data_IF_830347220880
#
_entry.id   IF_830347220880
#
_cell.length_a   1.000
_cell.length_b   1.000
_cell.length_c   1.000
_cell.angle_alpha   90.00
_cell.angle_beta   90.00
_cell.angle_gamma   90.00
#
_symmetry.space_group_name_H-M   'P 1'
#
loop_
_entity.id
_entity.type
_entity.pdbx_description
1 polymer ?
#
# COMPACT_ATOMS: atom_id res chain seq x y z
N UNK A 1 15.55 -9.45 8.00
CA UNK A 1 15.25 -9.44 6.39
C UNK A 1 14.42 -8.39 6.36
N UNK A 2 14.98 -7.46 5.81
CA UNK A 2 13.31 -6.42 4.96
C UNK A 2 13.08 -6.40 3.67
N UNK A 3 11.69 -5.93 3.43
CA UNK A 3 11.19 -6.22 1.58
C UNK A 3 11.24 -4.73 0.77
N UNK A 4 11.54 -4.86 -0.08
CA UNK A 4 11.33 -3.53 -1.28
C UNK A 4 10.44 -3.75 -2.31
N UNK A 5 9.67 -2.89 -2.55
CA UNK A 5 8.90 -2.98 -3.30
C UNK A 5 9.58 -2.39 -4.88
N UNK A 6 9.69 -3.03 -5.82
CA UNK A 6 10.14 -2.23 -6.89
C UNK A 6 8.91 -1.83 -8.00
N UNK A 7 8.91 -0.77 -7.56
CA UNK A 7 7.55 0.31 -8.38
C UNK A 7 8.06 1.02 -9.48
N UNK A 8 9.65 1.42 -10.16
CA UNK A 8 10.10 1.70 -10.49
C UNK A 8 11.02 1.34 -11.90
N UNK A 9 11.13 1.60 -13.07
CA UNK A 9 12.27 0.64 -13.83
C UNK A 9 13.95 0.54 -13.32
N UNK A 10 13.84 -1.02 -12.95
CA UNK A 10 14.93 -1.49 -12.04
C UNK A 10 16.12 -2.43 -12.99
N UNK A 11 17.22 -2.29 -13.42
CA UNK A 11 17.84 -2.97 -13.88
C UNK A 11 18.23 -4.65 -13.37
N UNK A 12 18.33 -5.56 -13.77
CA UNK A 12 18.20 -6.38 -12.93
C UNK A 12 19.35 -7.24 -12.09
N UNK A 13 20.32 -6.16 -12.94
CA UNK A 13 22.11 -6.13 -11.30
C UNK A 13 21.64 -5.29 -10.12
N UNK A 14 21.02 -3.92 -10.25
CA UNK A 14 20.60 -3.75 -9.61
C UNK A 14 19.41 -4.32 -8.23
N UNK A 15 18.64 -5.49 -8.57
CA UNK A 15 17.78 -6.36 -8.08
C UNK A 15 18.95 -6.96 -7.19
N UNK A 16 19.98 -7.91 -7.62
CA UNK A 16 20.26 -8.82 -7.32
C UNK A 16 21.62 -7.84 -6.32
N UNK A 17 22.08 -6.86 -6.25
CA UNK A 17 22.91 -6.07 -5.76
C UNK A 17 21.96 -5.96 -4.25
N UNK A 18 20.95 -5.03 -4.14
CA UNK A 18 19.76 -4.60 -3.42
C UNK A 18 19.34 -6.39 -2.40
N UNK A 19 19.06 -7.12 -3.29
CA UNK A 19 19.27 -8.45 -2.38
C UNK A 19 20.44 -9.18 -1.94
N UNK A 20 21.35 -9.22 -2.38
CA UNK A 20 22.38 -10.03 -2.30
C UNK A 20 23.40 -8.99 -0.63
N UNK A 21 23.17 -7.50 -0.68
CA UNK A 21 24.23 -6.92 -0.22
C UNK A 21 23.46 -6.17 0.90
N UNK A 22 22.24 -6.48 1.01
CA UNK A 22 21.15 -5.62 1.89
C UNK A 22 20.32 -6.49 2.51
N UNK A 23 20.09 -8.27 2.10
CA UNK A 23 19.24 -9.19 2.84
C UNK A 23 17.94 -8.61 2.41
N UNK A 24 17.59 -7.33 1.08
CA UNK A 24 16.17 -7.22 1.11
C UNK A 24 15.85 -8.29 0.24
N UNK A 25 14.41 -8.85 0.62
CA UNK A 25 13.45 -9.22 -0.69
C UNK A 25 12.98 -8.36 -1.24
N UNK A 26 13.16 -8.56 -2.51
CA UNK A 26 12.59 -7.69 -3.91
C UNK A 26 11.04 -8.33 -4.20
N UNK A 27 10.33 -6.90 -4.00
CA UNK A 27 8.24 -7.43 -4.61
C UNK A 27 8.52 -6.69 -6.03
N UNK A 28 7.77 -7.20 -6.85
CA UNK A 28 7.70 -6.78 -8.10
C UNK A 28 6.07 -6.24 -8.47
N UNK A 29 6.37 -5.24 -8.49
CA UNK A 29 4.49 -3.90 -8.16
C UNK A 29 4.04 -4.76 -9.19
N UNK A 30 4.48 -4.88 -10.47
CA UNK A 30 3.63 -5.60 -11.66
C UNK A 30 3.40 -6.80 -10.89
N UNK A 31 3.80 -7.83 -10.68
CA UNK A 31 3.64 -9.11 -10.07
C UNK A 31 2.30 -8.99 -8.96
N UNK A 32 2.75 -8.13 -8.28
CA UNK A 32 1.75 -7.96 -6.91
C UNK A 32 0.42 -7.64 -7.87
N UNK A 33 0.25 -6.42 -8.49
CA UNK A 33 -0.74 -5.99 -8.95
C UNK A 33 -1.65 -7.25 -9.91
N UNK A 34 -0.71 -8.04 -10.49
CA UNK A 34 -1.51 -9.00 -11.02
C UNK A 34 -1.74 -9.80 -10.18
N UNK A 35 -1.93 -10.45 -8.93
CA UNK A 35 -1.79 -11.00 -8.10
C UNK A 35 -3.26 -10.61 -7.39
N UNK A 36 -3.08 -9.44 -7.14
CA UNK A 36 -4.05 -8.38 -6.91
C UNK A 36 -5.84 -8.50 -7.86
N UNK A 37 -5.26 -8.46 -8.95
CA UNK A 37 -6.83 -8.43 -10.03
C UNK A 37 -7.02 -9.96 -10.14
N UNK A 38 -6.10 -10.83 -10.22
CA UNK A 38 -6.77 -12.45 -10.10
C UNK A 38 -7.27 -12.57 -8.73
N UNK A 39 -7.62 -11.75 -8.14
CA UNK A 39 -8.04 -12.34 -6.64
C UNK A 39 -9.70 -12.76 -6.77
N UNK A 40 -9.91 -13.95 -6.60
CA UNK A 40 -11.69 -14.19 -6.23
C UNK A 40 -12.21 -14.01 -6.25
N UNK A 41 -12.65 -13.10 -5.04
CA UNK A 41 -13.24 -12.23 -3.86
C UNK A 41 -13.62 -11.06 -5.34
N UNK A 42 -13.21 -10.75 -6.10
CA UNK A 42 -13.87 -10.42 -7.22
C UNK A 42 -15.33 -10.16 -7.94
N UNK A 43 -15.02 -11.90 -7.80
CA UNK A 43 -16.33 -12.38 -8.74
C UNK A 43 -17.53 -12.46 -7.44
N UNK A 44 -17.81 -12.31 -6.19
CA UNK A 44 -18.43 -11.90 -5.63
C UNK A 44 -18.83 -10.04 -5.09
N UNK A 45 -18.29 -9.20 -5.92
CA UNK A 45 -19.18 -8.18 -5.48
C UNK A 45 -19.78 -7.94 -7.13
N UNK A 46 -20.53 -6.64 -6.25
CA UNK A 46 -21.81 -6.48 -7.64
C UNK A 46 -20.89 -4.68 -7.90
N UNK A 47 -20.89 -4.49 -9.18
CA UNK A 47 -20.10 -3.53 -9.87
C UNK A 47 -21.23 -2.20 -9.00
N UNK A 48 -22.16 -2.54 -9.21
CA UNK A 48 -23.08 -1.10 -8.87
C UNK A 48 -23.63 -1.01 -7.54
N UNK A 49 -23.28 -2.22 -6.51
CA UNK A 49 -23.16 -1.44 -5.31
C UNK A 49 -21.86 -1.74 -4.56
N UNK A 50 -20.81 -1.59 -5.18
CA UNK A 50 -19.46 -1.67 -4.77
C UNK A 50 -18.37 -0.25 -5.14
N UNK A 51 -18.35 0.16 -4.13
CA UNK A 51 -16.79 1.45 -4.17
C UNK A 51 -15.69 1.20 -4.12
N UNK A 52 -14.99 1.14 -4.75
CA UNK A 52 -13.60 0.91 -5.22
C UNK A 52 -12.78 2.41 -4.31
N UNK A 53 -11.90 2.33 -3.63
CA UNK A 53 -11.28 3.74 -2.69
C UNK A 53 -9.78 3.47 -3.13
N UNK A 54 -9.44 4.34 -3.70
CA UNK A 54 -7.32 4.24 -3.84
C UNK A 54 -7.06 5.99 -2.64
N UNK A 55 -6.92 5.41 -1.31
CA UNK A 55 -6.25 6.65 -0.53
C UNK A 55 -4.82 6.67 -0.48
N UNK A 56 -4.68 8.17 -1.13
CA UNK A 56 -3.04 8.91 -1.04
C UNK A 56 -2.07 8.80 -1.81
N UNK A 57 -1.13 8.65 -1.29
CA UNK A 57 0.21 7.96 -2.88
C UNK A 57 0.43 7.09 -3.13
N UNK A 58 0.15 6.06 -2.00
CA UNK A 58 0.61 4.43 -2.48
C UNK A 58 -0.16 4.00 -3.06
N UNK A 59 -2.04 4.14 -2.57
CA UNK A 59 -2.23 3.72 -3.83
C UNK A 59 -2.72 4.23 -5.00
N UNK A 60 -2.42 5.50 -5.09
CA UNK A 60 -1.85 5.97 -6.30
C UNK A 60 -0.87 5.46 -7.27
N UNK A 61 0.11 5.11 -6.89
CA UNK A 61 1.07 4.02 -7.38
C UNK A 61 0.37 2.67 -7.84
N UNK A 62 -0.60 1.68 -6.54
CA UNK A 62 -1.23 0.65 -7.20
C UNK A 62 -2.13 0.81 -8.73
N UNK A 63 -2.96 2.22 -8.10
CA UNK A 63 -3.63 2.52 -9.55
C UNK A 63 -2.66 2.44 -10.80
N UNK A 64 -1.90 3.48 -11.15
CA UNK A 64 -1.00 3.26 -12.24
C UNK A 64 -0.62 1.78 -12.77
N UNK A 65 -0.49 1.15 -11.48
CA UNK A 65 0.12 -0.25 -12.20
C UNK A 65 -0.98 -0.81 -12.38
N UNK A 66 -2.57 -0.67 -11.92
CA UNK A 66 -3.72 -1.47 -12.00
C UNK A 66 -4.05 -1.11 -14.01
N UNK A 67 -3.97 0.23 -13.85
CA UNK A 67 -3.95 0.76 -15.48
C UNK A 67 -2.83 0.13 -16.55
N UNK A 68 -2.04 -0.11 -16.10
CA UNK A 68 -0.47 -0.45 -17.03
C UNK A 68 -0.94 -2.14 -17.07
N UNK A 69 -1.82 -2.84 -15.92
CA UNK A 69 -1.97 -3.99 -16.20
C UNK A 69 -2.87 -4.88 -17.15
N UNK A 70 -3.77 -4.12 -16.53
CA UNK A 70 -5.18 -4.42 -17.51
C UNK A 70 -5.88 -2.52 -17.32
N UNK A 71 -6.04 -1.83 -18.74
CA UNK A 71 -6.37 -0.87 -18.71
C UNK A 71 -7.81 -0.36 -18.47
N UNK A 72 -8.52 -1.77 -18.63
CA UNK A 72 -10.19 -1.69 -18.59
C UNK A 72 -10.67 -1.94 -17.00
N UNK A 73 -9.77 -2.27 -16.15
CA UNK A 73 -10.41 -2.94 -14.91
C UNK A 73 -10.94 -2.04 -14.15
N UNK A 74 -10.39 -0.49 -13.94
CA UNK A 74 -11.38 0.59 -13.34
C UNK A 74 -12.29 0.77 -13.91
N UNK A 75 -12.69 0.46 -15.32
CA UNK A 75 -13.85 1.17 -15.78
C UNK A 75 -15.30 0.07 -15.23
N UNK A 76 -14.81 -1.16 -14.91
CA UNK A 76 -15.78 -2.08 -14.73
C UNK A 76 -16.28 -1.81 -13.55
N UNK A 77 -15.86 -0.54 -12.65
CA UNK A 77 -16.56 -0.11 -11.14
C UNK A 77 -17.11 1.05 -11.43
N UNK A 78 -18.09 1.41 -11.23
CA UNK A 78 -18.61 2.50 -11.48
C UNK A 78 -18.49 3.83 -10.25
N UNK A 79 -18.44 3.30 -8.86
CA UNK A 79 -18.21 4.39 -7.72
C UNK A 79 -16.91 3.98 -7.33
N UNK A 80 -16.18 5.01 -7.78
CA UNK A 80 -14.43 5.17 -7.05
C UNK A 80 -14.26 6.37 -6.46
N UNK A 81 -13.40 6.21 -5.86
CA UNK A 81 -13.29 7.71 -4.90
C UNK A 81 -11.59 7.59 -4.55
N UNK A 82 -10.60 8.55 -4.13
CA UNK A 82 -9.56 8.90 -4.25
C UNK A 82 -9.11 9.88 -3.04
N UNK A 83 -10.06 9.72 -1.96
CA UNK A 83 -9.87 10.88 -0.56
C UNK A 83 -8.59 10.93 -0.17
N UNK A 84 -7.89 12.19 0.10
CA UNK A 84 -6.37 12.56 0.44
C UNK A 84 -6.25 12.00 1.67
N UNK A 85 -5.20 11.10 1.51
CA UNK A 85 -4.81 10.43 2.94
C UNK A 85 -3.19 10.16 2.97
N UNK A 86 -2.19 10.76 4.31
CA UNK A 86 -1.07 11.22 4.40
C UNK A 86 -1.10 10.66 5.41
N UNK A 87 0.57 9.33 5.73
CA UNK A 87 1.06 9.39 6.60
C UNK A 87 1.93 10.46 6.83
N UNK A 88 2.01 11.22 8.84
CA UNK A 88 3.24 12.01 9.19
C UNK A 88 3.98 11.45 9.86
N UNK A 89 5.77 11.50 9.60
CA UNK A 89 6.13 11.33 10.32
C UNK A 89 6.72 12.61 11.35
N UNK A 90 6.83 12.30 12.41
CA UNK A 90 7.25 13.34 13.31
C UNK A 90 8.32 12.51 14.06
N UNK A 91 9.79 13.16 14.33
CA UNK A 91 10.60 12.75 14.95
C UNK A 91 10.32 12.23 16.59
N UNK A 92 10.92 11.12 17.22
CA UNK A 92 10.54 10.88 18.36
C UNK A 92 8.91 10.57 18.72
N UNK A 93 8.15 10.55 17.89
CA UNK A 93 6.42 10.27 17.66
C UNK A 93 6.41 8.92 16.55
N UNK A 94 5.11 8.01 17.34
CA UNK A 94 4.59 7.15 16.70
C UNK A 94 4.45 7.95 15.23
N UNK A 95 4.05 7.26 14.17
CA UNK A 95 3.44 7.98 13.37
C UNK A 95 1.94 7.90 13.02
N UNK A 96 1.43 9.11 12.68
CA UNK A 96 -0.08 9.08 12.79
C UNK A 96 -0.17 9.40 11.04
N UNK A 97 -1.56 8.80 11.07
CA UNK A 97 -2.17 8.85 9.65
C UNK A 97 -3.73 9.87 9.63
N UNK A 98 -3.76 10.89 8.89
CA UNK A 98 -4.79 11.97 8.11
C UNK A 98 -5.17 11.37 7.54
N UNK A 99 -7.08 10.86 6.99
CA UNK A 99 -7.72 10.79 5.83
C UNK A 99 -8.90 11.74 5.84
N UNK A 100 -8.70 12.05 4.74
CA UNK A 100 -10.41 12.59 4.50
C UNK A 100 -11.39 11.82 4.33
N UNK A 101 -13.11 12.39 4.22
CA UNK A 101 -13.54 11.93 3.63
C UNK A 101 -13.52 11.60 1.75
N UNK A 102 -14.44 10.05 1.86
CA UNK A 102 -14.20 9.68 0.81
C UNK A 102 -15.37 10.52 0.28
N UNK A 103 -16.58 11.04 0.79
CA UNK A 103 -17.57 11.87 0.09
C UNK A 103 -18.25 13.01 0.75
N UNK A 104 -18.68 14.59 0.48
CA UNK A 104 -19.12 15.21 1.29
C UNK A 104 -20.63 14.71 2.16
N UNK A 105 -21.19 14.37 1.08
CA UNK A 105 -22.24 13.47 2.01
C UNK A 105 -22.47 12.01 2.09
N UNK A 106 -23.78 11.69 2.55
CA UNK A 106 -23.83 10.26 2.77
C UNK A 106 -24.33 9.42 1.16
N UNK A 107 -23.26 8.39 1.26
CA UNK A 107 -23.82 7.24 -0.22
C UNK A 107 -24.39 6.43 0.09
N UNK A 108 -26.17 6.23 -0.69
CA UNK A 108 -26.64 5.53 -0.33
C UNK A 108 -26.56 4.81 -1.52
N UNK A 109 -26.67 3.29 -1.20
CA UNK A 109 -26.67 1.52 -2.29
C UNK A 109 -25.37 1.38 -2.20
N UNK A 110 -24.34 1.73 -1.47
CA UNK A 110 -22.79 1.39 -1.56
C UNK A 110 -23.29 0.02 -0.79
N UNK A 111 -23.11 -1.14 -0.79
CA UNK A 111 -23.17 -2.47 0.26
C UNK A 111 -21.75 -2.68 0.07
N UNK A 112 -20.75 -2.66 -0.59
CA UNK A 112 -19.54 -2.61 -0.48
C UNK A 112 -18.47 -1.71 -0.45
N UNK A 113 -17.23 -1.41 0.04
CA UNK A 113 -16.45 -0.41 -0.15
C UNK A 113 -15.03 -1.16 0.37
N UNK A 114 -14.54 -0.85 -1.37
CA UNK A 114 -12.71 -2.41 -1.18
C UNK A 114 -12.08 -0.75 -1.31
N UNK A 115 -11.18 -1.02 -0.17
CA UNK A 115 -9.73 -0.24 -0.15
C UNK A 115 -8.73 -0.64 -0.24
N UNK A 116 -8.39 -0.14 -1.54
CA UNK A 116 -6.69 -0.62 -2.25
C UNK A 116 -5.68 0.05 -1.97
N UNK A 117 -4.84 -0.68 -1.17
CA UNK A 117 -3.39 0.66 -1.01
C UNK A 117 -2.03 -0.05 -1.17
N UNK A 118 -1.15 0.21 -1.37
CA UNK A 118 0.13 -0.25 -1.59
C UNK A 118 0.70 -1.15 -0.51
N UNK A 119 0.62 -0.89 1.00
CA UNK A 119 1.26 -1.30 2.12
C UNK A 119 0.16 -1.06 3.02
N UNK A 120 -0.33 -1.80 3.69
CA UNK A 120 -1.02 -2.29 5.12
C UNK A 120 0.19 -2.54 6.56
N UNK A 121 0.52 -1.45 6.85
CA UNK A 121 1.56 -1.56 7.81
C UNK A 121 1.48 -1.76 9.40
N UNK A 122 1.10 -0.75 9.95
CA UNK A 122 -0.06 -1.22 10.67
C UNK A 122 -1.42 -1.05 11.05
N UNK A 123 -1.74 -0.51 9.67
CA UNK A 123 -3.39 -0.89 9.74
C UNK A 123 -4.17 0.93 9.97
N UNK A 124 -3.37 1.30 10.81
CA UNK A 124 -4.08 3.08 11.05
C UNK A 124 -4.53 4.10 9.72
N UNK A 125 -3.87 3.25 8.29
CA UNK A 125 -4.70 4.32 7.46
C UNK A 125 -6.03 3.83 7.48
N UNK A 126 -6.01 2.58 7.06
CA UNK A 126 -7.23 1.76 6.34
C UNK A 126 -8.07 1.68 7.64
N UNK A 127 -8.02 1.46 9.02
CA UNK A 127 -8.56 2.17 10.55
C UNK A 127 -9.58 2.94 10.52
N UNK A 128 -8.65 4.32 10.19
CA UNK A 128 -9.08 5.68 10.00
C UNK A 128 -10.09 6.13 9.18
N UNK A 129 -9.52 5.75 7.87
CA UNK A 129 -10.08 5.77 6.97
C UNK A 129 -11.58 5.30 6.77
N UNK A 130 -11.92 3.86 6.84
CA UNK A 130 -13.09 3.32 7.64
C UNK A 130 -13.47 3.92 8.89
N UNK A 131 -13.15 4.15 9.87
CA UNK A 131 -13.94 5.05 11.16
C UNK A 131 -14.23 6.31 10.62
N UNK A 132 -13.43 7.27 9.83
CA UNK A 132 -14.29 8.41 9.31
C UNK A 132 -15.46 8.39 8.72
N UNK A 133 -15.25 7.13 7.52
CA UNK A 133 -16.58 7.48 6.75
C UNK A 133 -17.67 6.24 6.82
N UNK A 134 -17.70 5.18 7.99
CA UNK A 134 -18.63 4.43 8.32
C UNK A 134 -20.10 4.89 8.23
N UNK A 135 -19.89 5.90 8.81
CA UNK A 135 -21.08 6.45 9.11
C UNK A 135 -22.02 7.49 7.67
N UNK A 136 -21.26 7.50 7.31
CA UNK A 136 -21.66 7.96 5.80
C UNK A 136 -21.84 6.97 4.79
N UNK A 137 -21.59 5.92 4.91
CA UNK A 137 -21.80 4.79 3.84
C UNK A 137 -22.21 3.56 4.85
N UNK A 138 -23.58 3.89 5.50
CA UNK A 138 -23.96 3.08 6.37
C UNK A 138 -24.32 1.47 5.65
N UNK A 139 -24.38 0.59 6.41
CA UNK A 139 -24.50 -0.35 6.24
C UNK A 139 -23.76 -1.16 5.63
N UNK A 140 -22.88 -0.27 4.92
CA UNK A 140 -21.55 -1.31 3.83
C UNK A 140 -20.30 -2.23 4.59
N UNK A 141 -20.51 -3.40 3.70
CA UNK A 141 -19.19 -3.90 4.63
C UNK A 141 -17.58 -3.19 4.19
N UNK A 142 -16.65 -3.15 4.84
CA UNK A 142 -15.70 -3.08 4.01
C UNK A 142 -14.33 -4.21 3.89
N UNK A 143 -13.57 -4.15 2.79
CA UNK A 143 -12.73 -4.65 2.45
C UNK A 143 -11.56 -4.37 2.00
N UNK A 144 -10.19 -4.40 2.10
CA UNK A 144 -9.20 -4.16 1.98
C UNK A 144 -8.09 -5.08 1.30
N UNK A 145 -8.04 -4.12 0.27
CA UNK A 145 -6.39 -5.44 -1.01
C UNK A 145 -5.43 -4.29 -0.04
N UNK A 146 -4.16 -4.86 -0.45
CA UNK A 146 -3.15 -4.11 -0.74
C UNK A 146 -1.78 -5.36 -1.44
N UNK A 147 -0.90 -4.79 -1.95
CA UNK A 147 0.28 -5.11 -2.39
C UNK A 147 0.75 -5.94 -1.47
N UNK A 148 1.10 -5.64 -0.29
CA UNK A 148 2.15 -6.14 0.85
C UNK A 148 1.22 -5.77 2.11
N UNK A 149 0.78 -6.72 2.95
CA UNK A 149 0.58 -6.89 4.69
C UNK A 149 1.61 -7.38 5.36
N UNK A 150 1.16 -6.69 6.59
CA UNK A 150 2.41 -7.01 8.17
C UNK A 150 1.38 -8.14 8.58
N UNK A 151 1.39 -9.02 9.17
CA UNK A 151 0.90 -10.29 9.86
C UNK A 151 0.28 -9.33 11.26
N UNK A 152 1.10 -8.78 11.62
CA UNK A 152 0.94 -8.20 12.76
C UNK A 152 -0.09 -6.78 12.99
N UNK A 153 -0.45 -6.82 11.87
CA UNK A 153 -1.44 -5.19 11.08
C UNK A 153 -3.08 -5.47 11.56
N UNK A 154 -3.46 -5.01 12.25
CA UNK A 154 -4.15 -4.36 12.70
C UNK A 154 -5.45 -3.61 11.59
N UNK A 155 -6.53 -4.98 11.34
CA UNK A 155 -7.36 -4.48 9.96
C UNK A 155 -8.98 -4.94 10.62
N UNK A 156 -9.35 -4.21 11.81
CA UNK A 156 -10.22 -3.93 12.88
C UNK A 156 -11.75 -3.97 12.32
N UNK A 157 -12.73 -4.24 11.80
CA UNK A 157 -14.10 -3.92 11.32
C UNK A 157 -14.17 -3.88 10.15
N UNK A 158 -13.06 -4.55 9.16
CA UNK A 158 -12.92 -5.28 7.93
C UNK A 158 -13.44 -6.53 7.68
N UNK A 159 -14.56 -7.02 7.05
CA UNK A 159 -14.92 -8.07 6.90
C UNK A 159 -14.11 -9.26 5.81
N UNK A 160 -13.05 -8.61 4.92
CA UNK A 160 -12.12 -9.12 4.35
C UNK A 160 -10.61 -8.50 3.89
N UNK A 161 -9.98 -8.82 4.36
CA UNK A 161 -8.78 -8.69 3.64
C UNK A 161 -7.67 -9.63 3.20
N UNK A 162 -7.27 -9.14 1.48
CA UNK A 162 -6.24 -9.75 1.04
C UNK A 162 -4.85 -9.12 0.74
N UNK A 163 -3.87 -9.53 0.37
CA UNK A 163 -2.58 -8.89 0.43
C UNK A 163 -2.21 -10.11 -0.70
N UNK A 164 -0.93 -9.72 -1.58
CA UNK A 164 -1.09 -10.36 -2.47
C UNK A 164 0.61 -10.70 -2.25
N UNK A 165 1.16 -10.04 -1.09
CA UNK A 165 2.75 -10.57 -0.32
C UNK A 165 1.78 -10.42 1.33
N UNK A 166 1.91 -11.28 2.12
CA UNK A 166 2.02 -11.29 3.69
C UNK A 166 3.52 -11.38 4.49
N UNK A 167 3.66 -10.38 5.33
CA UNK A 167 4.91 -10.55 5.56
C UNK A 167 5.29 -10.45 7.35
N UNK A 168 6.38 -10.45 8.07
CA UNK A 168 6.69 -10.55 9.53
C UNK A 168 6.15 -11.52 10.49
N UNK A 169 5.82 -11.38 11.05
CA UNK A 169 4.93 -12.54 12.09
C UNK A 169 4.06 -11.52 13.09
N UNK A 170 3.28 -12.31 14.32
CA UNK A 170 2.16 -11.55 14.72
C UNK A 170 2.79 -10.70 15.82
N UNK A 171 4.02 -10.96 16.13
CA UNK A 171 4.64 -10.21 17.27
C UNK A 171 5.39 -8.88 16.39
N UNK A 172 6.45 -9.64 15.20
CA UNK A 172 7.43 -8.52 15.12
C UNK A 172 7.10 -8.26 13.50
N UNK A 173 7.12 -6.68 13.33
CA UNK A 173 6.94 -6.10 12.01
C UNK A 173 8.62 -6.18 11.26
N UNK A 174 8.73 -6.48 9.78
CA UNK A 174 9.73 -6.23 9.30
C UNK A 174 9.40 -4.59 8.68
N UNK A 175 10.95 -4.42 7.70
CA UNK A 175 11.00 -3.50 7.24
C UNK A 175 10.52 -3.32 5.70
N UNK A 176 9.42 -2.20 5.15
CA UNK A 176 8.44 -2.31 4.05
C UNK A 176 8.55 -1.04 3.43
N UNK A 177 9.14 -0.69 2.40
CA UNK A 177 9.21 0.48 2.04
C UNK A 177 9.06 0.78 -0.02
N UNK A 178 8.28 1.07 -0.45
CA UNK A 178 8.44 1.40 -1.97
C UNK A 178 9.76 2.26 -2.68
N UNK A 179 10.74 1.78 -3.69
CA UNK A 179 12.01 2.29 -4.20
C UNK A 179 11.16 3.56 -4.19
N UNK A 180 10.63 3.81 -5.16
CA UNK A 180 10.04 4.85 -5.87
C UNK A 180 10.20 6.28 -4.55
N UNK A 181 9.62 6.04 -2.91
CA UNK A 181 9.48 6.32 -2.14
C UNK A 181 10.55 7.00 -1.68
N UNK A 182 11.84 5.80 -1.50
CA UNK A 182 13.20 6.06 -1.22
C UNK A 182 13.90 7.18 -1.94
N UNK A 183 13.55 6.77 -3.27
CA UNK A 183 14.20 7.81 -4.06
C UNK A 183 14.13 9.13 -4.22
N UNK A 184 12.38 9.75 -3.52
CA UNK A 184 11.63 10.90 -4.06
C UNK A 184 12.37 11.35 -3.06
N UNK A 185 11.69 10.65 -1.49
CA UNK A 185 12.65 11.18 -0.29
C UNK A 185 13.84 10.63 0.41
N UNK A 186 15.05 11.95 0.24
CA UNK A 186 16.44 11.56 0.79
C UNK A 186 16.63 11.19 2.42
N UNK A 187 15.54 11.91 2.97
CA UNK A 187 15.27 12.16 3.92
C UNK A 187 14.73 10.64 4.75
N UNK A 188 13.70 10.09 4.27
CA UNK A 188 13.07 8.88 4.63
C UNK A 188 14.17 7.60 3.84
N UNK A 189 14.67 7.56 2.98
CA UNK A 189 15.50 6.67 2.29
C UNK A 189 16.97 6.60 3.58
N UNK A 190 17.61 8.09 3.88
CA UNK A 190 18.60 7.80 4.89
C UNK A 190 18.27 7.60 6.46
N UNK A 191 17.00 7.52 6.80
CA UNK A 191 16.28 7.45 8.11
C UNK A 191 16.30 5.59 7.70
N UNK A 192 15.70 4.85 6.87
CA UNK A 192 15.05 3.67 6.69
C UNK A 192 16.88 2.99 6.67
N UNK A 193 18.02 3.41 6.08
CA UNK A 193 19.43 3.20 5.85
C UNK A 193 19.85 2.64 6.92
N UNK A 194 19.41 4.03 7.57
CA UNK A 194 20.64 3.81 9.46
C UNK A 194 20.07 2.99 10.13
N UNK A 195 18.42 2.56 10.26
CA UNK A 195 17.77 1.47 11.12
C UNK A 195 18.16 0.21 10.75
N UNK A 196 18.26 -0.13 9.43
CA UNK A 196 17.92 -1.13 8.48
C UNK A 196 19.69 -2.19 8.18
N UNK A 197 20.43 -0.88 8.18
CA UNK A 197 21.65 -1.23 7.41
C UNK A 197 22.96 -1.06 8.54
N UNK A 198 22.81 -0.30 9.32
CA UNK A 198 23.66 0.20 10.44
C UNK A 198 24.84 0.98 9.23
N UNK A 199 25.90 0.31 9.41
CA UNK A 199 27.26 0.58 9.00
C UNK A 199 26.87 0.48 6.73
N UNK A 200 26.33 0.12 6.65
CA UNK A 200 25.86 0.05 5.03
C UNK A 200 24.98 0.83 4.47
N UNK A 201 24.40 1.74 5.63
CA UNK A 201 23.81 2.68 5.14
C UNK A 201 24.27 3.71 4.07
N UNK A 202 25.50 4.17 4.16
CA UNK A 202 25.77 5.25 3.24
C UNK A 202 25.66 4.33 1.50
N UNK A 203 26.31 3.09 1.50
CA UNK A 203 26.60 2.34 0.55
C UNK A 203 25.17 1.85 -0.02
N UNK A 204 24.02 1.99 0.45
CA UNK A 204 22.38 1.84 0.03
C UNK A 204 22.30 3.30 -0.13
N UNK A 205 22.80 4.40 0.36
CA UNK A 205 22.11 5.95 -0.24
C UNK A 205 22.89 5.95 -1.42
N UNK A 206 23.91 5.78 -1.43
CA UNK A 206 25.49 5.82 -3.02
C UNK A 206 23.98 5.09 -4.24
N UNK A 207 23.62 4.18 -4.21
CA UNK A 207 22.97 2.91 -4.92
C UNK A 207 21.49 3.79 -5.46
N UNK A 208 20.63 4.64 -4.22
CA UNK A 208 19.55 5.09 -4.59
C UNK A 208 20.06 5.99 -5.45
N UNK A 209 21.41 6.97 -5.26
CA UNK A 209 21.32 8.48 -6.48
C UNK A 209 21.50 7.72 -7.47
N UNK A 210 21.96 6.31 -8.12
CA UNK A 210 21.79 5.56 -9.63
C UNK A 210 20.22 6.02 -10.51
N UNK A 211 19.56 6.02 -9.31
CA UNK A 211 18.10 6.73 -9.78
C UNK A 211 17.90 8.05 -10.05
N UNK A 212 18.34 9.17 -9.63
CA UNK A 212 18.48 10.35 -9.60
C UNK A 212 18.59 11.25 -10.48
#
# INVERSE_FOLDING_TARGET
>A
MGYLIVDVGVEAGVKEVLAGKFGLTILDAQEMTSNLLAWQGWEHLDPWSTLIVLPGNGASIVKKYIEKVDPFWLWQWPWKAFPHAKRVWIPGENPRSYVGRINPGVLVGIKTVVVIDDVISSGETVGKLRKENKSFIPVAEWWALTWVKQRASSTKGYSAVFAAKTVGTEEHKVPINSLSTLIERPEIAECYARRNFGNEAKDFGEILKIFR
#
